data_IF_971443937959
#
_entry.id   IF_971443937959
#
_cell.length_a   1.000
_cell.length_b   1.000
_cell.length_c   1.000
_cell.angle_alpha   90.00
_cell.angle_beta   90.00
_cell.angle_gamma   90.00
#
_symmetry.space_group_name_H-M   'P 1'
#
loop_
_entity.id
_entity.type
_entity.pdbx_description
1 polymer ?
#
# COMPACT_ATOMS: atom_id res chain seq x y z
N UNK A 1 -22.09 -23.62 -8.38
CA UNK A 1 -20.45 -22.69 -8.74
C UNK A 1 -20.45 -21.61 -7.84
N UNK A 2 -21.71 -20.64 -6.81
CA UNK A 2 -21.39 -19.97 -5.96
C UNK A 2 -20.72 -19.82 -5.14
N UNK A 3 -21.11 -21.29 -4.46
CA UNK A 3 -20.46 -21.59 -2.92
C UNK A 3 -19.08 -22.28 -3.51
N UNK A 4 -18.49 -22.48 -3.88
CA UNK A 4 -17.22 -22.88 -4.41
C UNK A 4 -16.44 -21.59 -4.68
N UNK A 5 -16.79 -20.47 -5.28
CA UNK A 5 -16.27 -19.04 -5.43
C UNK A 5 -16.25 -18.88 -4.43
N UNK A 6 -17.13 -18.68 -2.92
CA UNK A 6 -16.66 -17.93 -1.59
C UNK A 6 -15.95 -18.76 -0.88
N UNK A 7 -15.97 -20.07 -0.93
CA UNK A 7 -14.63 -20.77 -0.30
C UNK A 7 -13.65 -20.69 -1.12
N UNK A 8 -13.08 -21.04 -2.35
CA UNK A 8 -12.16 -20.18 -2.97
C UNK A 8 -11.60 -18.86 -3.03
N UNK A 9 -12.73 -17.63 -2.28
CA UNK A 9 -12.12 -16.67 -1.74
C UNK A 9 -11.94 -15.82 -0.82
N UNK A 10 -12.35 -17.04 0.13
CA UNK A 10 -12.09 -16.47 1.39
C UNK A 10 -11.13 -17.80 1.96
N UNK A 11 -10.38 -18.70 1.00
CA UNK A 11 -9.23 -19.25 1.35
C UNK A 11 -7.61 -18.56 1.76
N UNK A 12 -7.15 -19.13 2.85
CA UNK A 12 -6.08 -18.72 3.37
C UNK A 12 -5.33 -20.08 3.55
N UNK A 13 -4.21 -20.24 1.99
CA UNK A 13 -3.14 -21.52 2.05
C UNK A 13 -1.86 -21.39 3.08
N UNK A 14 -1.44 -22.23 3.09
CA UNK A 14 -0.25 -22.20 4.58
C UNK A 14 0.81 -21.62 3.03
N UNK A 15 1.84 -20.55 3.99
CA UNK A 15 2.55 -19.93 3.37
C UNK A 15 4.10 -20.08 3.82
N UNK A 16 4.73 -20.42 2.76
CA UNK A 16 6.18 -20.47 3.69
C UNK A 16 6.61 -18.98 3.78
N UNK A 17 7.30 -18.60 5.23
CA UNK A 17 7.70 -16.83 5.74
C UNK A 17 9.00 -17.18 5.11
N UNK A 18 9.95 -16.07 4.03
CA UNK A 18 11.34 -16.84 4.13
C UNK A 18 11.73 -15.79 5.25
N UNK A 19 12.69 -16.58 5.85
CA UNK A 19 13.65 -15.92 7.33
C UNK A 19 14.89 -14.71 6.88
N UNK A 20 15.00 -14.46 5.51
CA UNK A 20 15.89 -13.84 5.53
C UNK A 20 15.95 -12.24 6.21
N UNK A 21 16.79 -11.18 6.63
CA UNK A 21 16.82 -10.47 7.61
C UNK A 21 16.32 -8.95 7.02
N UNK A 22 15.99 -7.83 7.03
CA UNK A 22 15.63 -6.55 6.68
C UNK A 22 14.69 -6.70 5.16
N UNK A 23 14.30 -8.01 4.68
CA UNK A 23 13.32 -7.88 3.51
C UNK A 23 11.97 -7.15 3.96
N UNK A 24 10.77 -7.40 2.88
CA UNK A 24 10.09 -6.53 3.28
C UNK A 24 8.83 -7.82 2.12
N UNK A 25 8.28 -8.80 2.40
CA UNK A 25 7.14 -9.19 1.74
C UNK A 25 6.50 -8.83 1.64
N UNK A 26 6.07 -8.82 0.29
CA UNK A 26 3.78 -8.98 -0.09
C UNK A 26 3.22 -8.86 1.00
N UNK A 27 2.24 -7.78 0.90
CA UNK A 27 1.61 -7.86 1.98
C UNK A 27 0.21 -8.67 0.86
N UNK A 28 -0.21 -9.03 0.00
CA UNK A 28 -0.99 -9.68 -0.84
C UNK A 28 -0.58 -10.34 -1.95
N UNK A 29 -1.55 -11.22 -1.91
CA UNK A 29 -1.54 -12.02 -3.62
C UNK A 29 -2.06 -11.13 -4.66
N UNK A 30 -1.09 -11.53 -6.05
CA UNK A 30 -2.02 -10.53 -7.10
C UNK A 30 -0.60 -10.46 -8.11
N UNK A 31 -1.12 -9.46 -8.99
CA UNK A 31 0.59 -8.97 -10.43
C UNK A 31 0.45 -7.19 -9.40
N UNK A 32 2.22 -7.56 -9.90
CA UNK A 32 3.12 -6.16 -9.72
C UNK A 32 2.54 -5.48 -10.55
N UNK A 33 1.58 -4.59 -10.61
CA UNK A 33 1.57 -3.26 -11.68
C UNK A 33 2.85 -2.63 -11.84
N UNK A 34 3.24 -1.74 -11.04
CA UNK A 34 4.57 -0.66 -11.31
C UNK A 34 5.55 -0.75 -9.43
N UNK A 35 6.62 -0.15 -9.70
CA UNK A 35 7.37 0.10 -9.01
C UNK A 35 7.93 1.14 -9.50
N UNK A 36 7.54 2.43 -8.63
CA UNK A 36 7.95 3.74 -9.21
C UNK A 36 8.73 4.36 -7.41
N UNK A 37 9.80 5.30 -8.06
CA UNK A 37 10.27 6.27 -7.20
C UNK A 37 9.27 7.71 -7.01
N UNK A 38 8.83 7.71 -5.69
CA UNK A 38 7.90 9.12 -5.33
C UNK A 38 8.48 9.99 -4.56
N UNK A 39 8.09 11.43 -4.27
CA UNK A 39 8.16 12.01 -3.44
C UNK A 39 7.29 12.68 -3.19
N UNK A 40 7.25 13.38 -1.63
CA UNK A 40 6.09 13.59 -1.00
C UNK A 40 6.29 14.98 -1.35
N UNK A 41 4.75 15.74 -1.25
CA UNK A 41 4.31 17.01 -2.46
C UNK A 41 3.35 17.92 -1.90
N UNK A 42 2.78 17.06 -0.35
CA UNK A 42 1.90 17.84 0.13
C UNK A 42 1.18 16.56 0.98
N UNK A 43 0.17 17.01 1.82
CA UNK A 43 -0.29 15.91 2.90
C UNK A 43 -1.55 16.91 3.78
N UNK A 44 -2.05 16.00 4.61
CA UNK A 44 -3.46 16.10 4.98
C UNK A 44 -3.28 17.36 6.24
N UNK A 45 -3.89 18.09 6.29
CA UNK A 45 -3.79 19.49 6.94
C UNK A 45 -3.93 18.76 8.53
N UNK A 46 -2.94 19.74 9.00
CA UNK A 46 -3.90 20.03 10.66
C UNK A 46 -5.07 20.81 10.51
N UNK A 47 -5.86 21.07 12.03
CA UNK A 47 -7.06 22.29 11.57
C UNK A 47 -6.54 23.40 11.95
N UNK A 48 -5.14 23.68 12.07
CA UNK A 48 -4.70 25.22 12.37
C UNK A 48 -4.54 25.45 10.48
N UNK A 49 -4.02 24.81 9.73
CA UNK A 49 -3.69 24.53 8.39
C UNK A 49 -5.03 24.56 7.62
N UNK A 50 -6.11 24.08 8.42
CA UNK A 50 -7.29 24.26 7.35
C UNK A 50 -7.76 25.62 7.37
N UNK A 51 -7.80 26.39 9.10
CA UNK A 51 -8.53 27.82 8.85
C UNK A 51 -7.15 28.38 8.73
N UNK A 52 -6.38 28.34 8.05
CA UNK A 52 -5.23 29.31 7.43
C UNK A 52 -6.05 29.64 5.60
N UNK A 53 -6.78 29.18 5.28
CA UNK A 53 -7.16 29.20 3.38
C UNK A 53 -5.99 29.06 3.06
N UNK A 54 -4.83 28.04 2.94
CA UNK A 54 -3.51 27.54 2.22
C UNK A 54 -4.02 26.59 1.45
N UNK A 55 -5.12 25.38 1.96
CA UNK A 55 -5.46 24.21 1.41
C UNK A 55 -5.70 23.95 0.35
N UNK A 56 -5.14 23.23 -0.51
CA UNK A 56 -5.87 22.94 -2.02
C UNK A 56 -7.14 22.09 -1.56
N UNK A 57 -8.28 21.72 -2.11
CA UNK A 57 -9.75 21.12 -2.20
C UNK A 57 -9.36 19.99 -3.63
N UNK A 58 -9.09 19.25 -3.41
CA UNK A 58 -9.34 17.70 -4.25
C UNK A 58 -10.79 16.93 -4.59
N UNK A 59 -11.07 17.04 -5.44
CA UNK A 59 -13.25 16.61 -5.42
C UNK A 59 -13.19 15.75 -4.65
N UNK A 60 -12.45 14.39 -4.73
CA UNK A 60 -12.56 13.08 -4.49
C UNK A 60 -11.78 12.88 -3.00
N UNK A 61 -10.53 13.80 -3.11
CA UNK A 61 -10.35 13.50 -1.47
C UNK A 61 -9.75 14.06 -0.24
N UNK A 62 -10.29 15.09 -0.77
CA UNK A 62 -10.76 16.62 0.53
C UNK A 62 -9.65 17.33 0.55
N UNK A 63 -9.31 17.73 1.44
CA UNK A 63 -8.45 19.12 1.49
C UNK A 63 -6.69 18.37 2.02
N UNK A 64 -6.55 19.08 1.49
CA UNK A 64 -4.20 19.05 1.53
C UNK A 64 -3.41 19.89 1.32
N UNK A 65 -2.69 19.99 2.28
CA UNK A 65 -1.67 21.17 2.92
C UNK A 65 -0.31 20.97 1.52
N UNK A 66 -0.24 21.80 0.52
CA UNK A 66 0.62 21.71 -0.62
C UNK A 66 1.69 21.77 -0.05
N UNK A 67 2.60 21.46 1.05
CA UNK A 67 3.83 21.04 1.27
C UNK A 67 3.52 19.53 1.81
N UNK A 68 4.72 18.97 2.05
CA UNK A 68 5.16 17.96 2.12
C UNK A 68 5.25 18.35 4.00
N UNK A 69 5.61 17.04 4.39
CA UNK A 69 6.35 17.01 6.01
C UNK A 69 7.31 17.76 6.29
N UNK A 70 8.01 18.05 7.44
CA UNK A 70 9.43 18.43 7.61
C UNK A 70 10.35 17.17 7.46
N UNK A 71 9.74 16.22 8.03
CA UNK A 71 10.16 14.53 7.90
C UNK A 71 9.22 13.46 7.04
N UNK A 72 9.24 13.66 5.72
CA UNK A 72 7.92 13.20 4.63
C UNK A 72 8.34 11.31 5.33
N UNK A 73 9.34 11.07 5.49
CA UNK A 73 9.63 9.48 5.72
C UNK A 73 9.36 8.91 7.20
N UNK A 74 8.50 10.08 8.04
CA UNK A 74 7.88 9.76 9.28
C UNK A 74 6.66 9.20 9.13
N UNK A 75 6.22 9.36 8.21
CA UNK A 75 4.95 8.86 7.74
C UNK A 75 3.47 9.44 8.38
N UNK A 76 3.68 10.12 9.27
CA UNK A 76 2.85 10.10 10.49
C UNK A 76 1.54 11.00 9.91
N UNK A 77 1.49 11.30 8.88
CA UNK A 77 0.02 11.42 7.95
C UNK A 77 -0.37 11.41 6.66
N UNK A 78 -1.21 10.89 5.76
CA UNK A 78 -1.61 10.77 4.64
C UNK A 78 -0.69 11.65 3.96
N UNK A 79 0.13 11.33 2.83
CA UNK A 79 0.97 12.14 2.24
C UNK A 79 0.62 11.95 0.66
N UNK A 80 0.73 13.17 -0.45
CA UNK A 80 0.11 12.90 -1.51
C UNK A 80 2.11 12.99 -1.94
N UNK A 81 1.81 11.93 -3.36
CA UNK A 81 3.32 11.79 -3.83
C UNK A 81 3.30 11.61 -5.73
N UNK A 82 4.39 12.15 -5.52
CA UNK A 82 4.61 12.43 -7.55
C UNK A 82 5.44 11.67 -7.77
N UNK A 83 5.67 11.38 -9.15
CA UNK A 83 6.84 10.36 -9.92
C UNK A 83 7.75 11.09 -9.93
N UNK A 84 9.33 10.41 -8.71
CA UNK A 84 10.47 11.38 -8.98
C UNK A 84 11.28 10.72 -10.82
N UNK A 85 11.52 11.48 -11.43
CA UNK A 85 12.20 11.38 -12.69
C UNK A 85 14.15 10.72 -12.40
N UNK A 86 14.39 10.10 -13.35
CA UNK A 86 15.43 9.17 -13.32
C UNK A 86 16.36 10.34 -13.01
N UNK A 87 17.41 10.34 -12.53
CA UNK A 87 18.48 11.49 -12.32
C UNK A 87 17.80 12.82 -11.68
N UNK A 88 17.04 12.80 -10.79
CA UNK A 88 16.47 14.14 -9.61
C UNK A 88 16.23 13.17 -8.67
N UNK A 89 16.81 12.22 -8.50
CA UNK A 89 16.61 11.59 -6.63
C UNK A 89 17.08 11.77 -5.78
N UNK A 90 16.28 11.86 -4.48
CA UNK A 90 16.54 12.42 -3.41
C UNK A 90 16.73 11.47 -2.06
N UNK A 91 17.64 11.80 -0.95
CA UNK A 91 17.26 10.91 0.25
C UNK A 91 16.08 10.77 1.07
N UNK A 92 14.55 11.60 0.25
CA UNK A 92 13.42 11.84 0.96
C UNK A 92 12.79 11.14 0.05
N UNK A 93 13.22 10.22 -1.13
CA UNK A 93 12.19 9.56 -1.82
C UNK A 93 11.37 8.33 -1.03
N UNK A 94 10.84 7.94 -2.07
CA UNK A 94 9.84 6.37 -1.43
C UNK A 94 10.03 5.46 -2.85
N UNK A 95 10.21 4.23 -2.44
CA UNK A 95 9.74 3.51 -3.61
C UNK A 95 8.26 3.01 -3.47
N UNK A 96 7.12 3.10 -3.82
CA UNK A 96 6.24 2.32 -4.08
C UNK A 96 5.96 1.50 -4.76
N UNK A 97 5.56 -0.33 -4.74
CA UNK A 97 5.10 -0.83 -5.23
C UNK A 97 3.77 -1.15 -5.52
N UNK A 98 2.52 -1.10 -6.20
CA UNK A 98 1.33 -1.72 -6.45
C UNK A 98 1.03 -2.91 -6.37
N UNK A 99 0.29 -3.45 -6.23
CA UNK A 99 -0.02 -5.06 -6.48
C UNK A 99 -1.20 -5.02 -6.43
N UNK A 100 -1.83 -5.45 -7.54
CA UNK A 100 -3.39 -5.94 -7.90
C UNK A 100 -3.83 -7.16 -7.81
N UNK A 101 -4.75 -7.35 -6.89
CA UNK A 101 -5.59 -8.42 -6.48
C UNK A 101 -6.58 -8.82 -7.35
N UNK A 102 -6.48 -9.73 -8.46
CA UNK A 102 -8.10 -10.15 -8.92
C UNK A 102 -8.94 -11.16 -8.39
N UNK A 103 -10.62 -11.43 -8.15
CA UNK A 103 -11.00 -11.45 -8.02
C UNK A 103 -10.52 -13.43 -7.28
N UNK A 104 -10.11 -13.57 -8.13
CA UNK A 104 -9.44 -15.03 -8.02
C UNK A 104 -8.47 -15.43 -6.85
N UNK A 105 -7.83 -14.40 -6.89
CA UNK A 105 -6.30 -13.94 -6.14
C UNK A 105 -6.75 -14.56 -4.61
N UNK A 106 -6.08 -14.68 -3.52
CA UNK A 106 -6.26 -14.75 -2.42
C UNK A 106 -6.45 -13.12 -1.66
N UNK A 107 -7.34 -13.23 -0.85
CA UNK A 107 -8.03 -11.71 -0.34
C UNK A 107 -7.42 -11.48 0.84
N UNK A 108 -6.88 -11.81 1.78
CA UNK A 108 -6.54 -12.66 3.32
C UNK A 108 -5.02 -11.73 2.79
N UNK A 109 -4.81 -10.24 3.30
CA UNK A 109 -3.55 -9.91 3.69
C UNK A 109 -2.96 -10.13 5.35
N UNK A 110 -0.98 -9.63 4.71
CA UNK A 110 -0.02 -10.26 5.79
C UNK A 110 0.59 -9.45 5.74
N UNK A 111 1.33 -9.10 6.79
CA UNK A 111 2.09 -8.16 7.69
C UNK A 111 3.77 -8.21 6.97
N UNK A 112 4.11 -7.19 6.38
CA UNK A 112 5.18 -7.22 5.37
C UNK A 112 6.40 -7.77 6.12
N UNK A 113 6.43 -7.17 7.34
CA UNK A 113 7.61 -7.46 7.81
C UNK A 113 7.57 -7.40 9.47
N UNK A 114 7.88 -8.38 10.17
CA UNK A 114 7.61 -8.11 11.84
C UNK A 114 7.93 -6.70 12.56
N UNK A 115 6.69 -6.29 13.00
CA UNK A 115 6.48 -4.81 13.31
C UNK A 115 5.03 -4.62 14.49
N UNK A 116 5.23 -3.24 14.82
CA UNK A 116 4.24 -2.82 15.42
C UNK A 116 3.78 -1.72 14.28
N UNK A 117 2.02 -2.34 14.31
CA UNK A 117 1.41 -1.34 14.05
C UNK A 117 1.33 0.28 14.21
N UNK A 118 2.04 1.57 14.04
CA UNK A 118 1.90 2.87 14.68
C UNK A 118 0.85 3.45 14.62
N UNK A 119 0.35 3.14 13.14
CA UNK A 119 -0.74 4.33 12.90
C UNK A 119 -1.50 3.54 11.72
N UNK A 120 -3.38 3.70 11.77
CA UNK A 120 -3.77 3.07 11.03
C UNK A 120 -5.20 4.33 10.88
N UNK A 121 -5.05 4.41 9.18
CA UNK A 121 -6.43 5.75 8.76
C UNK A 121 -7.02 4.76 7.83
N UNK A 122 -8.58 5.51 8.05
CA UNK A 122 -9.66 4.82 7.16
C UNK A 122 -10.01 5.77 6.67
N UNK A 123 -9.97 5.85 5.38
CA UNK A 123 -10.66 6.82 4.16
C UNK A 123 -11.35 6.37 3.44
N UNK A 124 -12.41 7.31 2.90
CA UNK A 124 -13.49 7.47 2.20
C UNK A 124 -13.17 8.27 1.37
N UNK A 125 -13.99 8.31 0.09
CA UNK A 125 -14.45 9.64 -1.15
C UNK A 125 -14.97 10.92 -0.37
N UNK A 126 -14.52 12.04 -0.47
CA UNK A 126 -15.34 13.94 0.45
C UNK A 126 -16.68 13.07 -0.08
N UNK A 127 -17.04 13.70 1.00
CA UNK A 127 -18.58 13.35 0.99
C UNK A 127 -19.38 12.51 0.73
N UNK A 128 -18.66 10.90 0.05
CA UNK A 128 -19.22 10.22 0.10
C UNK A 128 -19.15 8.85 1.35
N UNK A 129 -20.32 8.01 1.55
CA UNK A 129 -19.91 6.93 2.52
C UNK A 129 -19.20 6.09 2.11
N UNK A 130 -19.13 5.96 0.65
CA UNK A 130 -17.87 5.07 -0.07
C UNK A 130 -17.76 5.74 -1.40
N UNK A 131 -16.82 5.19 -2.32
CA UNK A 131 -16.53 5.78 -3.55
C UNK A 131 -14.97 6.67 -3.90
N UNK A 132 -14.87 6.90 -4.79
CA UNK A 132 -15.44 6.80 -6.06
C UNK A 132 -15.62 5.31 -7.03
N UNK A 133 -14.95 4.37 -6.24
CA UNK A 133 -15.45 2.97 -6.92
C UNK A 133 -14.51 2.89 -8.34
N UNK A 134 -13.31 3.17 -8.48
CA UNK A 134 -12.91 3.01 -9.82
C UNK A 134 -12.51 2.12 -9.70
N UNK A 135 -11.87 1.61 -10.97
CA UNK A 135 -11.79 -0.04 -10.99
C UNK A 135 -9.98 0.01 -10.15
N UNK A 136 -9.65 -0.91 -9.89
CA UNK A 136 -8.56 -1.09 -8.78
C UNK A 136 -7.18 -0.98 -9.92
N UNK A 137 -7.12 -1.51 -11.07
CA UNK A 137 -5.83 -1.39 -12.03
C UNK A 137 -5.86 -0.14 -12.72
N UNK A 138 -6.54 0.54 -12.48
CA UNK A 138 -6.61 2.49 -12.93
C UNK A 138 -6.23 3.54 -12.03
N UNK A 139 -5.41 4.69 -11.88
CA UNK A 139 -5.07 5.31 -11.51
C UNK A 139 -5.88 6.05 -10.40
N UNK A 140 -7.22 6.53 -11.15
CA UNK A 140 -8.17 7.00 -10.02
C UNK A 140 -8.55 6.01 -9.20
N UNK A 141 -8.22 4.55 -8.80
CA UNK A 141 -8.53 3.85 -7.64
C UNK A 141 -7.67 4.41 -6.48
N UNK A 142 -6.70 5.15 -6.49
CA UNK A 142 -6.12 5.49 -5.78
C UNK A 142 -7.19 6.91 -4.85
N UNK A 143 -8.64 7.05 -5.40
CA UNK A 143 -9.06 7.89 -4.39
C UNK A 143 -10.48 6.62 -3.83
N UNK A 144 -10.05 5.42 -3.84
CA UNK A 144 -10.85 4.70 -3.47
C UNK A 144 -11.26 4.54 -1.87
N UNK A 145 -12.22 4.09 -0.79
CA UNK A 145 -12.18 3.22 0.26
C UNK A 145 -10.92 2.96 0.19
N UNK A 146 -9.76 3.46 1.44
CA UNK A 146 -8.71 3.36 1.39
C UNK A 146 -8.13 2.80 3.17
N UNK A 147 -7.61 1.87 3.45
CA UNK A 147 -6.77 1.71 5.05
C UNK A 147 -5.13 1.84 5.08
N UNK A 148 -5.42 3.15 5.12
CA UNK A 148 -3.57 3.46 5.61
C UNK A 148 -3.05 2.18 6.85
N UNK A 149 -2.25 1.89 6.60
CA UNK A 149 -1.17 0.78 7.67
C UNK A 149 0.15 1.81 8.11
N UNK A 150 0.81 1.52 9.18
CA UNK A 150 2.12 2.15 9.11
C UNK A 150 2.62 0.94 10.20
N UNK A 151 3.60 0.27 9.50
CA UNK A 151 4.62 -0.74 10.41
C UNK A 151 5.64 -0.57 10.81
N UNK A 152 5.50 -0.41 11.77
CA UNK A 152 7.60 0.11 12.48
C UNK A 152 8.45 -1.59 13.13
N UNK A 153 9.63 -1.65 12.32
CA UNK A 153 9.74 -2.77 13.34
C UNK A 153 10.51 -2.02 14.52
N UNK A 154 11.46 -2.91 15.16
CA UNK A 154 12.47 -2.83 16.22
C UNK A 154 13.55 -1.84 16.36
N UNK A 155 13.70 -2.27 14.81
CA UNK A 155 14.87 -1.28 14.60
C UNK A 155 14.65 0.08 13.60
N UNK A 156 13.27 0.11 13.35
CA UNK A 156 13.09 1.75 13.31
C UNK A 156 12.55 1.80 11.84
N UNK A 157 13.04 0.85 11.21
CA UNK A 157 12.14 0.93 9.81
C UNK A 157 10.90 0.94 9.23
N UNK A 158 10.08 1.95 8.27
CA UNK A 158 8.75 2.28 8.94
C UNK A 158 8.63 1.73 7.41
N UNK A 159 7.55 1.01 7.49
CA UNK A 159 6.87 0.71 5.67
C UNK A 159 5.68 1.10 6.02
N UNK A 160 5.08 1.52 4.69
CA UNK A 160 3.27 2.09 4.42
C UNK A 160 2.68 1.26 4.30
N UNK A 161 1.50 0.32 4.42
CA UNK A 161 0.72 -0.46 3.85
C UNK A 161 -0.73 0.00 3.79
N UNK A 162 -0.93 0.51 2.35
CA UNK A 162 -2.43 0.64 1.79
C UNK A 162 -3.18 -0.13 0.63
N UNK A 163 -4.16 -0.47 1.68
CA UNK A 163 -5.29 -1.53 1.20
C UNK A 163 -6.55 -0.54 0.43
N UNK A 164 -6.23 -0.33 -0.81
CA UNK A 164 -7.13 0.37 -1.50
C UNK A 164 -8.33 -0.93 -2.01
N UNK A 165 -9.61 -0.37 -2.01
CA UNK A 165 -10.49 -1.02 -2.25
C UNK A 165 -10.69 -0.87 -3.85
N UNK A 166 -11.77 -1.75 -4.94
CA UNK A 166 -11.71 -1.13 -6.49
C UNK A 166 -13.58 -1.02 -6.54
N UNK A 167 -14.13 -0.99 -7.52
CA UNK A 167 -15.56 -0.88 -8.02
C UNK A 167 -16.47 -2.26 -7.60
N UNK A 168 -15.32 -3.54 -7.60
CA UNK A 168 -16.73 -4.44 -6.76
C UNK A 168 -15.99 -4.83 -5.56
N UNK A 169 -14.93 -4.19 -5.08
CA UNK A 169 -13.93 -4.41 -3.92
C UNK A 169 -14.95 -3.05 -3.23
N UNK A 170 -15.93 -3.88 -2.68
CA UNK A 170 -16.21 -2.50 -1.41
C UNK A 170 -15.63 -2.40 -0.37
N UNK A 171 -15.31 -3.36 0.34
CA UNK A 171 -14.63 -3.31 2.11
C UNK A 171 -13.40 -3.80 2.59
N UNK A 172 -12.96 -3.07 3.11
CA UNK A 172 -11.44 -3.19 3.66
C UNK A 172 -11.76 -3.65 4.93
N UNK A 173 -11.02 -4.63 5.78
CA UNK A 173 -11.38 -5.54 6.84
C UNK A 173 -10.28 -5.84 7.47
N UNK A 174 -9.59 -4.39 8.27
CA UNK A 174 -8.57 -4.73 9.68
C UNK A 174 -8.97 -6.07 10.08
N UNK A 175 -8.19 -6.73 10.43
CA UNK A 175 -8.72 -7.68 11.89
C UNK A 175 -7.55 -7.18 13.27
N UNK A 176 -7.02 -6.64 12.78
CA UNK A 176 -5.75 -6.05 13.95
C UNK A 176 -5.91 -4.32 14.14
N UNK A 177 -5.68 -3.68 15.24
CA UNK A 177 -5.51 -2.22 14.96
C UNK A 177 -3.94 -1.30 15.09
N UNK A 178 -3.81 -0.44 15.43
CA UNK A 178 -3.17 0.56 16.03
C UNK A 178 -2.56 0.02 17.53
N UNK A 179 -1.42 -0.25 17.70
CA UNK A 179 -0.85 -0.68 18.85
C UNK A 179 -0.50 -2.36 18.32
N UNK A 180 -0.83 -3.15 17.47
CA UNK A 180 -0.98 -4.31 17.28
C UNK A 180 0.92 -4.98 16.84
N UNK A 181 1.25 -5.59 17.84
CA UNK A 181 2.69 -6.36 17.29
C UNK A 181 2.45 -8.09 16.44
N UNK A 182 3.18 -7.68 15.04
CA UNK A 182 2.73 -8.88 14.20
C UNK A 182 4.46 -9.42 13.72
N UNK A 183 3.84 -10.56 13.50
CA UNK A 183 5.19 -11.52 13.10
C UNK A 183 4.84 -11.23 11.33
N UNK A 184 5.96 -10.95 11.02
CA UNK A 184 6.24 -11.14 9.47
C UNK A 184 5.41 -12.05 8.87
N UNK A 185 4.50 -12.27 8.07
CA UNK A 185 3.39 -13.19 7.40
C UNK A 185 2.43 -13.15 8.06
N UNK A 186 2.04 -12.94 9.29
CA UNK A 186 1.29 -12.73 9.97
C UNK A 186 -0.63 -12.14 9.84
N UNK A 187 -1.14 -12.48 9.60
CA UNK A 187 -2.88 -12.12 8.99
C UNK A 187 -3.11 -10.65 10.14
N UNK A 188 -3.39 -9.51 9.19
CA UNK A 188 -3.72 -8.43 9.82
C UNK A 188 -4.62 -8.16 9.22
N UNK A 189 -5.44 -8.52 7.94
CA UNK A 189 -6.58 -7.92 7.04
C UNK A 189 -7.33 -8.61 6.08
N UNK A 190 -8.22 -8.38 5.30
CA UNK A 190 -8.53 -8.96 4.07
C UNK A 190 -9.49 -7.48 3.40
N UNK A 191 -9.18 -7.49 2.05
CA UNK A 191 -9.86 -6.51 1.20
C UNK A 191 -11.00 -7.19 0.01
N UNK A 192 -12.50 -7.04 0.75
CA UNK A 192 -13.41 -8.04 -0.67
C UNK A 192 -13.24 -7.84 -1.67
N UNK A 193 -12.86 -8.77 -3.13
CA UNK A 193 -13.50 -8.62 -4.67
C UNK A 193 -12.50 -7.47 -5.20
N UNK A 194 -11.65 -8.16 -5.58
CA UNK A 194 -11.11 -7.31 -6.76
C UNK A 194 -9.95 -6.06 -6.07
N UNK A 195 -9.06 -5.71 -6.15
CA UNK A 195 -8.42 -4.48 -5.18
C UNK A 195 -6.67 -4.20 -5.50
N UNK A 196 -6.35 -3.50 -4.88
CA UNK A 196 -5.02 -3.14 -5.03
C UNK A 196 -4.31 -2.87 -3.43
N UNK A 197 -3.36 -3.69 -3.18
CA UNK A 197 -2.34 -3.00 -1.80
C UNK A 197 -1.04 -2.19 -2.56
N UNK A 198 -0.84 -1.22 -2.11
CA UNK A 198 0.18 -0.33 -2.37
C UNK A 198 1.27 -0.98 -0.80
N UNK A 199 2.64 -0.25 -1.27
CA UNK A 199 3.69 -0.88 -0.33
C UNK A 199 4.45 0.47 -0.37
N UNK A 200 5.26 0.91 0.56
CA UNK A 200 5.97 2.24 0.33
C UNK A 200 6.99 1.97 1.47
N UNK A 201 8.10 2.42 1.02
CA UNK A 201 9.51 2.57 1.95
C UNK A 201 10.22 3.34 1.53
N UNK A 202 11.48 3.33 2.48
CA UNK A 202 12.35 4.57 1.88
C UNK A 202 13.49 3.98 1.12
N UNK A 203 13.43 5.14 -0.09
CA UNK A 203 14.37 4.81 -1.07
C UNK A 203 15.36 4.50 -1.12
N UNK A 204 16.34 4.93 -0.12
CA UNK A 204 17.81 4.76 0.54
C UNK A 204 18.00 4.04 1.00
N UNK A 205 16.67 3.15 1.43
CA UNK A 205 17.18 1.64 2.43
C UNK A 205 16.94 0.25 1.85
N UNK A 206 16.53 0.54 0.38
CA UNK A 206 15.51 -0.76 0.05
C UNK A 206 16.07 -0.37 -1.41
N UNK A 207 16.21 -1.63 -2.28
CA UNK A 207 16.13 -1.92 -3.53
C UNK A 207 14.99 -2.76 -4.06
N UNK A 208 13.80 -1.99 -5.15
CA UNK A 208 13.05 -3.38 -5.70
C UNK A 208 13.47 -4.45 -6.65
N UNK A 209 12.68 -5.62 -5.68
CA UNK A 209 13.48 -7.11 -5.95
C UNK A 209 11.93 -7.84 -6.75
N UNK A 210 11.31 -6.95 -7.54
CA UNK A 210 10.17 -7.80 -8.23
C UNK A 210 9.90 -7.66 -10.06
N UNK A 211 9.16 -7.62 -10.80
CA UNK A 211 8.91 -7.07 -12.07
C UNK A 211 8.01 -6.50 -11.98
N UNK A 212 7.66 -5.09 -12.78
CA UNK A 212 5.93 -4.91 -12.82
C UNK A 212 5.84 -4.82 -14.32
N UNK A 213 4.13 -4.83 -14.36
CA UNK A 213 3.71 -4.89 -15.41
C UNK A 213 4.17 -3.57 -16.38
N UNK A 214 4.87 -2.28 -15.99
CA UNK A 214 5.67 -1.36 -16.69
C UNK A 214 6.52 -1.40 -16.68
N UNK A 215 7.54 -2.37 -16.64
CA UNK A 215 9.03 -2.75 -17.38
C UNK A 215 9.09 -3.70 -18.59
N UNK A 216 7.38 -3.90 -18.98
CA UNK A 216 7.46 -4.44 -20.12
C UNK A 216 8.18 -5.83 -20.50
N UNK A 217 8.50 -6.68 -19.37
CA UNK A 217 9.12 -8.07 -19.29
C UNK A 217 8.33 -9.29 -20.41
N UNK A 218 8.55 -9.52 -20.82
CA UNK A 218 7.88 -10.69 -22.02
C UNK A 218 7.06 -11.92 -21.08
N UNK A 219 8.20 -12.18 -19.72
CA UNK A 219 7.62 -13.55 -19.30
C UNK A 219 6.65 -12.87 -18.18
N UNK A 220 6.43 -11.44 -18.20
CA UNK A 220 5.85 -11.37 -16.92
C UNK A 220 4.78 -9.77 -17.67
N UNK A 221 3.63 -10.14 -18.54
CA UNK A 221 3.31 -9.22 -19.10
C UNK A 221 2.14 -8.34 -18.56
N UNK A 222 1.99 -8.62 -17.07
CA UNK A 222 0.90 -8.41 -16.44
C UNK A 222 1.95 -8.17 -14.94
N UNK A 223 3.05 -8.13 -15.10
CA UNK A 223 4.05 -8.17 -13.80
C UNK A 223 3.92 -9.72 -12.99
N UNK A 224 5.25 -9.31 -12.52
CA UNK A 224 5.19 -11.09 -11.44
C UNK A 224 4.74 -11.33 -10.68
N UNK A 225 4.07 -11.97 -10.65
CA UNK A 225 2.73 -12.79 -9.80
C UNK A 225 3.54 -12.72 -8.35
N UNK A 226 2.96 -12.25 -7.36
CA UNK A 226 3.75 -12.35 -6.16
C UNK A 226 2.58 -12.84 -4.82
N UNK A 227 3.07 -13.37 -3.63
CA UNK A 227 1.84 -14.35 -2.49
C UNK A 227 2.25 -13.49 -1.58
N UNK A 228 1.32 -12.99 -0.68
CA UNK A 228 1.39 -12.62 0.82
C UNK A 228 2.05 -13.54 1.27
N UNK A 229 3.13 -12.46 2.55
CA UNK A 229 3.62 -13.31 3.43
C UNK A 229 5.31 -13.69 2.33
N UNK A 230 5.00 -14.36 1.47
CA UNK A 230 6.49 -15.33 0.52
C UNK A 230 7.01 -14.03 -0.37
N UNK A 231 6.35 -13.66 -1.14
CA UNK A 231 6.97 -13.51 -2.13
C UNK A 231 8.00 -12.04 -1.86
N UNK A 232 9.07 -11.50 -1.75
CA UNK A 232 9.96 -10.59 -1.55
C UNK A 232 9.89 -9.72 -2.40
N UNK A 233 9.54 -7.88 -1.90
CA UNK A 233 9.00 -7.03 -2.93
C UNK A 233 10.01 -6.02 -2.72
N UNK A 234 10.58 -6.19 -1.72
CA UNK A 234 12.15 -4.91 -1.11
C UNK A 234 13.40 -5.72 -0.86
N UNK A 235 14.31 -5.78 -0.63
CA UNK A 235 15.83 -6.00 -0.35
C UNK A 235 16.36 -4.88 0.02
N UNK A 236 17.14 -4.97 1.77
CA UNK A 236 17.83 -3.36 1.81
C UNK A 236 19.24 -3.11 1.18
N UNK A 237 18.87 -1.97 0.91
CA UNK A 237 20.52 -1.23 0.16
C UNK A 237 21.88 -2.04 0.72
N UNK A 238 22.60 -2.71 0.44
CA UNK A 238 24.26 -3.16 0.85
C UNK A 238 24.86 -1.89 1.15
#
# INVERSE_FOLDING_TARGET
>A
MLSAFFANFWRDPDRKIPSQQGIITSPADGHVMFAKRERAIGRRPSKKELESGKCTNDKLTGDWYPEPLDDPLSFTTEQQFEAVPKGQESATDVWRVAVFMSPLDVHVNRAPMASTITAMEHRTGKGMRRGPFAAAFKKESQYNERVRSIFQSEDGTIVEVMQISGALARTIVPWVGQGATLRRGQRFGMIRLGSRVDVRVQASKFNVNVISAEDGHDEHPKGQFVMAGSSILYTPVE
#
